data_IF_498568866492
#
_entry.id   IF_498568866492
#
_cell.length_a   1.000
_cell.length_b   1.000
_cell.length_c   1.000
_cell.angle_alpha   90.00
_cell.angle_beta   90.00
_cell.angle_gamma   90.00
#
_symmetry.space_group_name_H-M   'P 1'
#
loop_
_entity.id
_entity.type
_entity.pdbx_description
1 polymer ?
#
# COMPACT_ATOMS: atom_id res chain seq x y z
N UNK A 1 4.82 18.31 -12.59
CA UNK A 1 3.22 17.43 -11.42
C UNK A 1 2.26 17.37 -11.88
N UNK A 2 1.46 16.65 -11.30
CA UNK A 2 -0.08 16.44 -11.75
C UNK A 2 -0.67 17.89 -10.67
N UNK A 3 -1.47 18.25 -11.15
CA UNK A 3 -2.20 19.29 -10.23
C UNK A 3 -2.71 18.68 -9.00
N UNK A 4 -3.10 19.58 -7.82
CA UNK A 4 -3.22 18.80 -6.46
C UNK A 4 -4.55 17.78 -6.31
N UNK A 5 -5.57 18.29 -7.47
CA UNK A 5 -6.62 18.12 -7.62
C UNK A 5 -6.92 16.32 -8.54
N UNK A 6 -5.77 16.11 -9.15
CA UNK A 6 -5.83 15.59 -10.55
C UNK A 6 -4.68 13.58 -9.59
N UNK A 7 -4.57 14.23 -8.31
CA UNK A 7 -3.11 13.39 -7.63
C UNK A 7 -4.02 12.44 -7.10
N UNK A 8 -5.31 12.57 -6.66
CA UNK A 8 -6.15 11.36 -5.70
C UNK A 8 -6.30 10.04 -6.91
N UNK A 9 -6.59 10.39 -7.78
CA UNK A 9 -6.99 9.20 -8.79
C UNK A 9 -6.16 7.70 -8.97
N UNK A 10 -4.26 8.77 -9.50
CA UNK A 10 -3.26 7.51 -9.38
C UNK A 10 -2.86 7.30 -8.40
N UNK A 11 -3.46 8.59 -6.83
CA UNK A 11 -2.74 7.61 -5.94
C UNK A 11 -3.50 6.67 -5.34
N UNK A 12 -5.03 6.34 -5.21
CA UNK A 12 -5.48 5.69 -5.12
C UNK A 12 -5.80 4.31 -5.67
N UNK A 13 -5.43 4.32 -7.07
CA UNK A 13 -4.70 3.14 -7.71
C UNK A 13 -3.66 2.55 -7.11
N UNK A 14 -2.35 3.08 -6.94
CA UNK A 14 -1.33 3.38 -6.51
C UNK A 14 -1.22 2.43 -4.65
N UNK A 15 -2.37 2.89 -4.17
CA UNK A 15 -2.42 2.43 -2.64
C UNK A 15 -2.98 1.17 -2.72
N UNK A 16 -3.62 1.07 -3.48
CA UNK A 16 -4.64 -0.38 -3.37
C UNK A 16 -4.04 -1.28 -3.96
N UNK A 17 -2.71 -1.09 -4.97
CA UNK A 17 -2.20 -2.27 -5.42
C UNK A 17 -1.46 -3.12 -4.38
N UNK A 18 -0.44 -2.85 -3.67
CA UNK A 18 -0.41 -3.26 -2.18
C UNK A 18 -1.14 -4.37 -1.57
N UNK A 19 -2.71 -3.90 -1.62
CA UNK A 19 -3.13 -4.74 -0.31
C UNK A 19 -3.93 -5.84 -1.30
N UNK A 20 -4.17 -6.00 -3.17
CA UNK A 20 -4.33 -7.00 -4.14
C UNK A 20 -3.47 -7.59 -4.24
N UNK A 21 -2.31 -8.22 -3.72
CA UNK A 21 -1.00 -8.93 -4.29
C UNK A 21 -0.85 -10.07 -2.98
N UNK A 22 -1.16 -9.84 -1.79
CA UNK A 22 -1.10 -10.50 -0.47
C UNK A 22 -2.68 -11.10 -0.87
N UNK A 23 -3.79 -10.38 -1.59
CA UNK A 23 -4.95 -12.00 -1.69
C UNK A 23 -4.40 -12.83 -2.89
N UNK A 24 -4.20 -12.49 -4.19
CA UNK A 24 -4.46 -13.22 -5.38
C UNK A 24 -3.18 -14.01 -4.82
N UNK A 25 -1.50 -13.57 -3.85
CA UNK A 25 -0.73 -14.60 -3.99
C UNK A 25 -1.29 -16.14 -3.74
N UNK A 26 -2.01 -16.44 -2.65
CA UNK A 26 -2.36 -17.72 -2.13
C UNK A 26 -3.09 -18.53 -3.39
N UNK A 27 -4.47 -17.66 -4.12
CA UNK A 27 -5.45 -18.22 -5.03
C UNK A 27 -3.76 -18.46 -6.02
N UNK A 28 -2.93 -18.19 -6.51
CA UNK A 28 -2.35 -17.98 -7.97
C UNK A 28 -1.11 -19.44 -6.95
N UNK A 29 -0.70 -19.14 -6.37
CA UNK A 29 -0.24 -20.49 -5.10
C UNK A 29 -0.49 -21.26 -4.95
N UNK A 30 -1.70 -21.56 -5.11
CA UNK A 30 -2.60 -22.81 -4.08
C UNK A 30 -3.24 -23.54 -5.74
N UNK A 31 -3.34 -22.82 -6.72
CA UNK A 31 -3.20 -23.59 -8.11
C UNK A 31 -2.08 -24.04 -8.44
N UNK A 32 -0.92 -23.51 -8.64
CA UNK A 32 0.19 -23.44 -8.65
C UNK A 32 0.83 -24.99 -7.94
N UNK A 33 1.20 -24.84 -6.75
CA UNK A 33 1.28 -26.25 -6.01
C UNK A 33 0.24 -26.99 -6.32
N UNK A 34 -1.24 -27.53 -6.46
CA UNK A 34 -1.59 -28.26 -6.35
C UNK A 34 -1.64 -28.96 -7.66
N UNK A 35 -1.91 -28.22 -9.33
CA UNK A 35 -1.00 -29.12 -10.53
C UNK A 35 0.22 -28.75 -11.04
N UNK A 36 1.44 -28.61 -10.52
CA UNK A 36 2.78 -28.44 -10.60
C UNK A 36 3.28 -29.20 -9.52
N UNK A 37 4.49 -28.35 -9.32
CA UNK A 37 5.33 -28.58 -8.22
C UNK A 37 5.93 -27.38 -7.73
N UNK A 38 6.41 -27.35 -6.36
CA UNK A 38 6.43 -26.12 -5.69
C UNK A 38 7.91 -24.96 -5.94
N UNK A 39 8.36 -25.24 -6.84
CA UNK A 39 9.47 -24.82 -7.69
C UNK A 39 8.63 -24.13 -8.89
N UNK A 40 7.86 -24.39 -9.25
CA UNK A 40 7.27 -23.46 -10.22
C UNK A 40 6.97 -22.50 -9.91
N UNK A 41 6.10 -22.04 -8.48
CA UNK A 41 5.79 -20.77 -7.41
C UNK A 41 6.59 -20.00 -7.87
N UNK A 42 8.12 -20.43 -7.68
CA UNK A 42 9.56 -19.33 -8.04
C UNK A 42 9.70 -18.68 -9.27
N UNK A 43 9.31 -20.03 -10.69
CA UNK A 43 9.74 -19.61 -11.74
C UNK A 43 8.29 -18.51 -12.67
N UNK A 44 7.20 -18.77 -12.06
CA UNK A 44 5.94 -17.88 -12.50
C UNK A 44 6.71 -16.57 -11.79
N UNK A 45 7.07 -16.19 -10.51
CA UNK A 45 7.38 -14.79 -10.03
C UNK A 45 8.81 -14.13 -10.70
N UNK A 46 9.38 -14.87 -11.32
CA UNK A 46 10.61 -14.73 -12.47
C UNK A 46 10.30 -14.00 -13.33
N UNK A 47 9.34 -14.96 -14.23
CA UNK A 47 8.48 -14.66 -15.49
C UNK A 47 7.98 -13.39 -15.06
N UNK A 48 6.69 -13.33 -14.54
CA UNK A 48 6.30 -11.72 -13.81
C UNK A 48 7.09 -10.72 -13.84
N UNK A 49 8.21 -10.81 -12.59
CA UNK A 49 9.23 -9.49 -12.92
C UNK A 49 9.68 -9.65 -13.97
N UNK A 50 10.22 -10.61 -15.08
CA UNK A 50 11.05 -9.91 -15.68
C UNK A 50 9.97 -9.55 -16.82
N UNK A 51 8.64 -9.48 -17.48
CA UNK A 51 8.01 -9.27 -18.18
C UNK A 51 7.38 -7.31 -17.54
N UNK A 52 7.62 -7.09 -15.84
CA UNK A 52 7.59 -6.45 -15.10
C UNK A 52 8.79 -5.14 -15.88
N UNK A 53 9.91 -5.72 -15.37
CA UNK A 53 10.99 -4.85 -15.65
C UNK A 53 11.32 -4.45 -17.37
N UNK A 54 11.02 -5.28 -18.40
CA UNK A 54 10.72 -5.05 -19.83
C UNK A 54 9.86 -3.99 -20.09
N UNK A 55 8.20 -3.74 -19.54
CA UNK A 55 7.56 -3.55 -19.52
C UNK A 55 7.89 -2.01 -18.98
N UNK A 56 8.89 -1.91 -17.69
CA UNK A 56 9.09 -0.60 -17.67
C UNK A 56 10.05 0.24 -18.15
N UNK A 57 11.34 -0.54 -18.83
CA UNK A 57 12.12 -0.22 -19.73
C UNK A 57 11.86 0.11 -20.87
N UNK A 58 10.56 -0.35 -21.36
CA UNK A 58 9.98 0.02 -22.88
C UNK A 58 8.83 1.18 -22.58
N UNK A 59 8.25 1.25 -21.63
CA UNK A 59 7.26 2.37 -21.22
C UNK A 59 6.99 3.27 -20.60
N UNK A 60 8.28 2.92 -19.29
CA UNK A 60 8.50 4.45 -18.34
C UNK A 60 9.26 5.20 -19.13
N UNK A 61 9.29 6.10 -19.83
CA UNK A 61 10.44 7.43 -19.93
C UNK A 61 11.06 7.73 -18.03
N UNK A 62 12.03 8.28 -18.69
CA UNK A 62 12.46 8.70 -16.99
C UNK A 62 11.94 10.24 -16.42
N UNK A 63 10.97 9.80 -15.17
CA UNK A 63 10.21 10.21 -14.30
C UNK A 63 10.02 11.17 -13.29
N UNK A 64 11.97 10.96 -13.67
CA UNK A 64 12.71 11.66 -12.09
C UNK A 64 12.74 13.32 -12.44
N UNK A 65 12.03 13.81 -11.94
CA UNK A 65 11.81 15.09 -12.05
C UNK A 65 12.99 16.13 -11.89
N UNK A 66 14.14 15.80 -10.50
CA UNK A 66 15.19 16.54 -10.31
C UNK A 66 16.25 16.02 -11.27
N UNK A 67 16.41 14.92 -11.90
CA UNK A 67 17.40 14.73 -13.22
C UNK A 67 16.78 15.29 -14.77
N UNK A 68 15.12 15.56 -14.70
CA UNK A 68 15.04 16.22 -15.94
C UNK A 68 15.34 17.53 -15.89
N UNK A 69 15.22 18.10 -14.73
CA UNK A 69 15.50 19.72 -14.67
C UNK A 69 17.03 20.07 -14.28
N UNK A 70 17.92 18.62 -13.67
CA UNK A 70 19.32 18.83 -13.99
C UNK A 70 19.99 19.14 -15.71
N UNK A 71 19.45 17.96 -16.48
CA UNK A 71 19.66 17.76 -18.01
C UNK A 71 19.37 19.07 -18.31
N UNK A 72 17.99 19.68 -18.60
CA UNK A 72 17.37 21.04 -18.84
C UNK A 72 18.36 21.77 -18.77
N UNK A 73 18.82 22.11 -17.02
CA UNK A 73 19.55 23.60 -16.61
C UNK A 73 21.22 23.09 -17.15
N UNK A 74 21.66 21.98 -17.27
CA UNK A 74 23.32 21.86 -18.11
C UNK A 74 22.93 21.62 -19.91
N UNK A 75 21.72 21.82 -20.52
CA UNK A 75 21.39 22.31 -21.79
C UNK A 75 21.56 23.97 -22.11
N UNK A 76 20.82 24.31 -21.00
CA UNK A 76 20.83 26.05 -21.18
C UNK A 76 21.84 26.53 -20.70
N UNK A 77 22.72 26.19 -19.95
CA UNK A 77 23.92 26.65 -20.02
C UNK A 77 24.79 26.64 -20.81
N UNK A 78 25.01 25.97 -22.05
CA UNK A 78 25.62 25.44 -22.91
C UNK A 78 24.92 26.54 -24.06
N UNK A 79 23.84 26.60 -24.11
CA UNK A 79 22.80 27.47 -25.18
C UNK A 79 23.18 28.89 -24.78
N UNK A 80 23.38 29.41 -23.55
CA UNK A 80 23.41 31.19 -22.98
C UNK A 80 24.12 31.21 -22.70
N UNK A 81 25.84 30.69 -22.18
CA UNK A 81 26.75 30.50 -22.17
C UNK A 81 26.68 31.36 -20.42
N UNK A 82 25.19 31.54 -20.08
CA UNK A 82 25.40 32.01 -18.60
C UNK A 82 24.74 30.57 -17.33
N UNK A 83 25.99 30.79 -16.68
CA UNK A 83 26.03 30.01 -15.49
C UNK A 83 25.36 30.06 -13.78
N UNK A 84 24.42 31.45 -14.42
CA UNK A 84 23.32 31.30 -13.69
C UNK A 84 22.04 30.11 -13.10
N UNK A 85 21.74 29.41 -14.34
CA UNK A 85 21.57 28.47 -14.73
C UNK A 85 21.57 27.33 -13.86
N UNK A 86 21.10 26.93 -12.29
CA UNK A 86 21.25 26.09 -11.23
C UNK A 86 20.26 25.07 -11.49
N UNK A 87 19.71 23.83 -11.07
CA UNK A 87 18.75 23.26 -10.64
C UNK A 87 18.92 23.75 -9.24
N UNK A 88 17.53 23.15 -9.27
CA UNK A 88 17.15 23.06 -7.38
C UNK A 88 18.10 21.89 -6.75
N UNK A 89 18.21 20.69 -6.92
CA UNK A 89 19.05 19.82 -6.98
C UNK A 89 20.52 20.15 -6.77
N UNK A 90 21.33 20.85 -7.35
CA UNK A 90 22.90 21.61 -6.84
C UNK A 90 22.64 22.67 -6.19
N UNK A 91 21.57 23.39 -5.92
CA UNK A 91 21.45 23.97 -5.14
C UNK A 91 21.38 23.13 -3.60
N UNK A 92 20.83 22.52 -3.11
CA UNK A 92 20.95 21.39 -2.19
C UNK A 92 22.03 20.94 -1.75
N UNK A 93 22.97 21.80 -1.06
CA UNK A 93 23.92 21.41 -0.32
C UNK A 93 23.87 20.70 0.99
N UNK A 94 22.54 19.90 1.46
CA UNK A 94 22.50 19.29 2.54
C UNK A 94 23.40 17.98 2.25
N UNK A 95 24.61 17.20 3.19
CA UNK A 95 25.02 16.20 2.90
C UNK A 95 23.31 15.09 3.20
N UNK A 96 23.98 14.54 1.80
CA UNK A 96 23.05 13.44 1.72
C UNK A 96 22.75 12.07 3.24
N UNK A 97 24.22 12.13 3.89
CA UNK A 97 24.20 11.22 5.19
C UNK A 97 23.32 12.11 6.04
N UNK A 98 23.24 13.40 6.22
CA UNK A 98 22.59 13.93 7.18
C UNK A 98 20.98 13.90 7.03
N UNK A 99 20.41 14.27 5.31
CA UNK A 99 19.16 13.94 5.13
C UNK A 99 18.77 12.70 5.41
N UNK A 100 19.55 11.60 5.50
CA UNK A 100 19.38 10.18 5.24
C UNK A 100 18.59 9.90 6.63
N UNK A 101 19.98 10.36 7.71
CA UNK A 101 20.14 10.37 9.24
C UNK A 101 18.38 10.92 9.91
N UNK A 102 18.01 12.08 9.13
CA UNK A 102 17.16 12.82 9.74
C UNK A 102 15.47 12.23 9.13
N UNK A 103 15.72 11.73 7.72
CA UNK A 103 14.70 10.63 7.68
C UNK A 103 13.90 9.64 8.50
N UNK A 104 15.34 8.62 8.86
CA UNK A 104 14.87 7.66 9.39
C UNK A 104 14.98 7.92 11.25
N UNK A 105 15.22 9.32 11.78
CA UNK A 105 15.28 9.74 13.12
C UNK A 105 13.45 9.75 12.97
N UNK A 106 12.92 10.75 12.36
CA UNK A 106 11.83 11.82 12.38
C UNK A 106 10.83 10.69 12.61
N UNK A 107 10.93 9.31 11.85
CA UNK A 107 9.44 8.60 12.06
C UNK A 107 9.34 7.67 13.89
N UNK A 108 10.88 7.41 14.27
CA UNK A 108 10.52 6.86 15.71
C UNK A 108 10.36 8.57 16.61
N UNK A 109 10.52 9.37 16.22
CA UNK A 109 10.60 10.78 17.09
C UNK A 109 8.74 11.00 16.94
N UNK A 110 8.37 11.00 16.04
CA UNK A 110 6.44 11.27 15.54
C UNK A 110 5.73 9.94 16.41
N UNK A 111 6.43 8.78 16.19
CA UNK A 111 6.17 7.80 16.97
C UNK A 111 6.34 7.88 18.71
N UNK A 112 7.34 8.04 19.05
CA UNK A 112 7.50 8.52 20.55
C UNK A 112 6.62 9.73 21.17
N UNK A 113 6.83 10.76 20.53
CA UNK A 113 6.20 11.95 21.17
C UNK A 113 5.31 12.54 21.22
N UNK A 114 4.22 11.82 19.34
CA UNK A 114 2.93 12.15 19.33
C UNK A 114 1.98 10.99 19.53
N UNK A 115 1.47 10.61 20.94
CA UNK A 115 0.40 9.65 21.24
C UNK A 115 -0.53 9.15 20.46
N UNK A 116 -1.12 10.52 20.01
CA UNK A 116 -1.79 9.59 18.31
C UNK A 116 -1.47 8.84 17.39
N UNK A 117 -0.16 9.12 16.71
CA UNK A 117 0.48 8.60 16.12
C UNK A 117 0.76 6.96 16.44
N UNK A 118 1.46 6.67 17.82
CA UNK A 118 2.05 5.81 18.63
C UNK A 118 0.72 5.11 18.31
N UNK A 119 -0.72 5.58 18.56
CA UNK A 119 -2.07 4.54 18.96
C UNK A 119 -2.79 3.89 17.44
N UNK A 120 -2.54 4.86 16.27
CA UNK A 120 -2.85 4.25 15.03
C UNK A 120 -1.88 3.56 14.46
N UNK A 121 -0.76 3.69 15.37
CA UNK A 121 0.67 2.60 14.11
C UNK A 121 0.37 1.20 15.28
N UNK A 122 0.02 0.95 16.23
CA UNK A 122 -0.53 0.18 17.10
C UNK A 122 -1.73 -0.79 16.35
N UNK A 123 -2.79 0.05 16.46
CA UNK A 123 -3.63 -0.74 15.62
C UNK A 123 -3.55 -0.88 14.52
N UNK A 124 -3.13 -0.65 13.43
CA UNK A 124 -2.54 -1.23 12.37
C UNK A 124 -1.67 -2.14 12.19
N UNK A 125 -0.42 -2.16 12.94
CA UNK A 125 0.21 -3.63 13.40
C UNK A 125 -0.38 -4.43 14.08
N UNK A 126 -1.43 -4.49 14.60
CA UNK A 126 -2.57 -5.81 15.30
C UNK A 126 -3.21 -6.01 14.31
N UNK A 127 -3.75 -5.12 13.65
CA UNK A 127 -4.87 -5.36 12.13
C UNK A 127 -3.85 -6.37 10.75
N UNK A 128 -2.77 -5.89 10.82
CA UNK A 128 -1.38 -6.13 9.51
C UNK A 128 -1.56 -7.92 10.14
N UNK A 129 -1.37 -7.84 11.81
CA UNK A 129 -0.42 -8.68 12.68
C UNK A 129 -1.45 -9.92 12.48
N UNK A 130 -2.88 -9.90 12.64
CA UNK A 130 -4.10 -11.08 12.62
C UNK A 130 -4.35 -11.03 10.93
N UNK A 131 -4.25 -10.10 9.90
CA UNK A 131 -4.06 -10.99 8.53
C UNK A 131 -2.84 -11.24 7.94
N UNK A 132 -1.67 -11.44 8.54
CA UNK A 132 -1.18 -12.57 8.57
C UNK A 132 -0.78 -14.23 8.96
N UNK A 133 -1.69 -13.99 10.75
CA UNK A 133 -2.03 -14.86 11.10
C UNK A 133 -3.12 -15.57 10.05
N UNK A 134 -3.81 -15.23 9.66
CA UNK A 134 -4.69 -15.78 8.60
C UNK A 134 -4.05 -16.38 7.45
N UNK A 135 -3.06 -16.22 6.73
CA UNK A 135 -2.19 -17.23 5.65
C UNK A 135 -1.76 -18.03 6.28
N UNK A 136 -1.31 -18.39 7.66
CA UNK A 136 -1.15 -19.48 8.66
C UNK A 136 -2.53 -20.39 8.94
N UNK A 137 -3.35 -19.69 8.80
CA UNK A 137 -4.39 -20.19 9.80
C UNK A 137 -5.59 -21.01 8.81
N UNK A 138 -5.81 -20.23 7.67
CA UNK A 138 -6.98 -20.84 6.74
C UNK A 138 -6.64 -22.07 6.22
N UNK A 139 -5.05 -22.32 5.60
CA UNK A 139 -4.52 -23.68 5.32
C UNK A 139 -4.80 -25.05 6.44
N UNK A 140 -4.69 -23.91 7.74
CA UNK A 140 -4.24 -25.28 8.90
C UNK A 140 -6.13 -25.35 9.30
N UNK A 141 -7.22 -24.60 9.16
CA UNK A 141 -8.36 -25.11 9.03
C UNK A 141 -9.19 -25.72 8.18
N UNK A 142 -9.18 -24.99 6.72
CA UNK A 142 -9.77 -25.45 5.74
C UNK A 142 -9.21 -27.14 5.20
N UNK A 143 -7.77 -27.20 5.59
CA UNK A 143 -7.70 -27.98 4.98
C UNK A 143 -7.80 -29.46 6.30
N UNK A 144 -7.55 -29.27 7.44
CA UNK A 144 -7.43 -30.51 8.42
C UNK A 144 -9.39 -30.40 9.00
N UNK A 145 -9.84 -29.81 9.02
CA UNK A 145 -10.90 -29.36 9.77
C UNK A 145 -12.49 -29.87 8.44
N UNK A 146 -11.63 -29.13 7.03
CA UNK A 146 -12.60 -28.84 5.95
C UNK A 146 -12.78 -30.08 4.86
N UNK A 147 -11.25 -30.73 4.99
CA UNK A 147 -10.77 -31.65 4.15
C UNK A 147 -10.79 -30.77 2.61
N UNK A 148 -10.57 -29.78 2.51
CA UNK A 148 -10.24 -29.24 1.36
C UNK A 148 -8.84 -29.58 0.91
N UNK A 149 -8.66 -29.51 -0.90
CA UNK A 149 -7.49 -29.12 -1.30
C UNK A 149 -7.19 -28.12 -1.22
N UNK A 150 -5.73 -27.90 -1.97
CA UNK A 150 -5.10 -27.04 -1.65
C UNK A 150 -5.40 -25.61 -2.76
N UNK A 151 -5.84 -25.99 -3.72
CA UNK A 151 -6.81 -25.00 -4.34
C UNK A 151 -7.73 -24.17 -4.32
N UNK A 152 -8.51 -25.26 -3.04
CA UNK A 152 -10.06 -24.76 -2.24
C UNK A 152 -9.59 -24.00 -1.49
N UNK A 153 -8.32 -24.25 -0.55
CA UNK A 153 -7.79 -23.20 0.28
C UNK A 153 -7.72 -22.08 -0.25
N UNK A 154 -6.77 -22.30 -1.40
CA UNK A 154 -6.46 -20.73 -2.23
C UNK A 154 -7.56 -19.79 -2.60
N UNK A 155 -8.67 -20.38 -2.40
CA UNK A 155 -10.43 -19.84 -3.19
C UNK A 155 -10.81 -19.04 -2.12
N UNK A 156 -10.36 -19.87 -0.77
CA UNK A 156 -11.38 -19.13 0.63
C UNK A 156 -10.38 -17.60 0.71
N UNK A 157 -9.38 -17.49 0.37
CA UNK A 157 -8.51 -16.05 0.53
C UNK A 157 -9.10 -15.03 -0.29
N UNK A 158 -9.90 -15.46 -1.64
CA UNK A 158 -10.69 -14.24 -1.82
C UNK A 158 -12.01 -13.89 -0.95
N UNK A 159 -12.37 -14.35 0.12
CA UNK A 159 -13.06 -13.87 1.21
C UNK A 159 -12.64 -12.69 2.02
N UNK A 160 -11.04 -12.55 1.80
CA UNK A 160 -10.52 -11.33 2.44
C UNK A 160 -10.53 -10.21 1.05
N UNK A 161 -10.51 -10.80 -0.36
CA UNK A 161 -10.37 -9.95 -1.25
C UNK A 161 -11.67 -9.52 -1.42
N UNK A 162 -12.92 -10.01 -1.33
CA UNK A 162 -14.11 -9.15 -1.85
C UNK A 162 -14.12 -8.37 -0.10
N UNK A 163 -14.05 -8.31 1.02
CA UNK A 163 -13.65 -7.67 1.86
C UNK A 163 -13.49 -6.58 1.62
N UNK A 164 -11.62 -6.41 1.07
CA UNK A 164 -11.11 -5.18 0.69
C UNK A 164 -11.62 -4.54 -0.42
N UNK A 165 -12.14 -5.06 -1.10
CA UNK A 165 -13.03 -4.53 -3.10
C UNK A 165 -14.17 -3.91 -2.09
N UNK A 166 -15.35 -4.49 -1.04
CA UNK A 166 -16.42 -3.46 -0.63
C UNK A 166 -15.53 -2.37 -0.02
N UNK A 167 -14.41 -2.28 1.12
CA UNK A 167 -13.95 -1.50 1.86
C UNK A 167 -13.58 -0.51 1.12
N UNK A 168 -13.09 -0.57 -0.21
CA UNK A 168 -12.75 0.47 -1.18
C UNK A 168 -13.63 0.96 -1.73
N UNK A 169 -14.22 0.51 -1.97
CA UNK A 169 -16.20 0.85 -2.83
C UNK A 169 -16.62 1.65 -1.45
N UNK A 170 -16.39 1.58 -0.65
CA UNK A 170 -16.91 2.93 0.37
C UNK A 170 -16.15 3.97 0.61
N UNK A 171 -14.53 4.21 0.40
CA UNK A 171 -14.05 5.13 0.33
C UNK A 171 -14.48 6.17 -0.52
N UNK A 172 -15.62 6.43 -1.55
CA UNK A 172 -15.98 7.57 -2.07
C UNK A 172 -17.02 8.38 -0.89
N UNK A 173 -18.01 7.52 0.26
CA UNK A 173 -18.52 7.37 1.21
C UNK A 173 -17.98 8.20 2.26
N UNK A 174 -16.82 7.86 2.89
CA UNK A 174 -15.59 8.49 3.52
C UNK A 174 -15.14 10.02 2.88
N UNK A 175 -14.76 10.11 1.60
CA UNK A 175 -14.37 11.28 1.33
C UNK A 175 -15.27 12.47 1.42
N UNK A 176 -16.80 11.87 0.77
CA UNK A 176 -17.67 13.05 1.24
C UNK A 176 -18.12 13.82 2.44
N UNK A 177 -17.96 12.71 3.45
CA UNK A 177 -17.98 12.52 5.03
C UNK A 177 -16.77 13.89 5.42
N UNK A 178 -15.93 13.94 4.78
CA UNK A 178 -14.62 14.58 5.17
C UNK A 178 -14.93 15.71 4.81
N UNK A 179 -14.86 15.73 3.47
CA UNK A 179 -15.32 16.95 2.79
C UNK A 179 -16.05 17.91 3.40
N UNK A 180 -17.36 17.33 3.79
CA UNK A 180 -18.13 17.88 5.18
C UNK A 180 -17.65 18.47 6.10
N UNK A 181 -17.11 17.31 6.98
CA UNK A 181 -16.45 18.03 8.33
C UNK A 181 -15.66 19.43 7.75
N UNK A 182 -14.47 18.62 6.68
CA UNK A 182 -13.60 20.66 6.82
C UNK A 182 -14.69 21.43 6.15
N UNK A 183 -15.47 21.39 5.51
CA UNK A 183 -16.06 22.61 5.48
C UNK A 183 -16.95 23.63 6.47
N UNK A 184 -17.42 22.62 7.49
CA UNK A 184 -17.81 22.95 8.43
C UNK A 184 -17.25 23.36 9.80
N UNK A 185 -16.19 22.85 9.33
CA UNK A 185 -14.81 23.90 9.91
C UNK A 185 -13.74 24.97 9.15
N UNK A 186 -14.14 25.67 8.65
CA UNK A 186 -13.82 27.06 8.13
C UNK A 186 -13.33 26.66 7.37
N UNK A 187 -13.03 25.24 6.38
CA UNK A 187 -11.90 24.58 5.41
C UNK A 187 -10.78 24.55 5.80
N UNK A 188 -10.50 24.60 7.28
CA UNK A 188 -9.00 23.73 7.84
C UNK A 188 -9.57 22.12 8.32
N UNK A 189 -8.11 21.46 7.59
CA UNK A 189 -8.12 20.49 7.51
C UNK A 189 -7.71 19.85 8.74
N UNK A 190 -8.52 18.92 9.59
CA UNK A 190 -7.49 18.25 10.94
C UNK A 190 -7.41 17.23 10.32
N UNK A 191 -6.44 16.67 11.14
CA UNK A 191 -6.36 15.07 11.05
C UNK A 191 -7.47 13.90 11.25
N UNK A 192 -7.90 14.32 12.54
CA UNK A 192 -9.33 14.12 13.21
C UNK A 192 -10.39 13.92 12.00
N UNK A 193 -10.31 14.74 11.12
CA UNK A 193 -11.21 13.85 10.49
C UNK A 193 -11.85 12.65 9.33
N UNK A 194 -10.49 12.15 9.60
CA UNK A 194 -9.86 10.88 8.82
C UNK A 194 -10.06 9.98 9.90
N UNK A 195 -10.15 9.67 10.94
CA UNK A 195 -10.92 8.56 12.13
C UNK A 195 -12.18 7.59 12.05
N UNK A 196 -13.08 8.65 11.17
CA UNK A 196 -14.42 8.02 11.14
C UNK A 196 -14.08 6.39 10.69
N UNK A 197 -13.92 6.05 9.74
CA UNK A 197 -13.25 4.93 8.47
C UNK A 197 -12.86 3.98 10.13
N UNK A 198 -11.79 4.15 10.36
CA UNK A 198 -10.93 3.68 11.61
C UNK A 198 -12.07 3.03 12.76
N UNK A 199 -12.78 3.83 13.22
CA UNK A 199 -13.92 3.67 13.97
C UNK A 199 -14.53 2.61 13.94
N UNK A 200 -14.70 2.49 12.55
CA UNK A 200 -16.24 1.25 12.14
C UNK A 200 -15.26 0.06 12.32
N UNK A 201 -13.97 0.10 11.51
CA UNK A 201 -13.13 -1.02 11.03
C UNK A 201 -12.76 -1.49 12.96
N UNK A 202 -12.56 -0.78 13.51
CA UNK A 202 -12.31 -1.37 15.18
C UNK A 202 -13.07 -2.01 15.42
N UNK A 203 -14.69 -2.00 15.39
CA UNK A 203 -15.87 -2.62 15.38
C UNK A 203 -15.83 -4.23 14.72
N UNK A 204 -16.24 -3.88 13.61
CA UNK A 204 -15.93 -4.71 13.09
C UNK A 204 -14.99 -5.76 12.05
N UNK A 205 -13.62 -5.16 12.93
CA UNK A 205 -12.92 -6.76 12.93
C UNK A 205 -12.92 -7.93 14.07
N UNK A 206 -13.43 -7.03 15.10
CA UNK A 206 -13.60 -8.40 16.39
C UNK A 206 -14.87 -9.06 16.16
N UNK A 207 -15.91 -8.70 15.61
CA UNK A 207 -17.08 -9.32 14.93
C UNK A 207 -16.81 -9.87 13.87
N UNK A 208 -15.77 -10.07 12.73
CA UNK A 208 -15.44 -10.98 11.65
C UNK A 208 -15.17 -11.59 12.19
N UNK A 209 -13.73 -11.73 13.72
CA UNK A 209 -12.90 -12.95 14.35
C UNK A 209 -14.03 -13.65 14.93
N UNK A 210 -14.79 -12.97 15.79
CA UNK A 210 -16.17 -14.57 16.37
C UNK A 210 -16.77 -15.11 14.99
N UNK A 211 -17.02 -14.43 14.22
CA UNK A 211 -17.72 -15.35 13.22
C UNK A 211 -16.81 -15.86 12.48
N UNK A 212 -15.37 -15.74 12.35
CA UNK A 212 -14.50 -17.41 11.44
C UNK A 212 -14.19 -17.94 12.98
N UNK A 213 -13.80 -17.73 14.22
CA UNK A 213 -14.04 -18.65 15.31
C UNK A 213 -15.31 -19.60 15.39
N UNK A 214 -16.18 -19.27 15.10
CA UNK A 214 -17.36 -20.27 15.65
C UNK A 214 -17.67 -20.80 14.10
N UNK A 215 -17.14 -20.51 12.79
CA UNK A 215 -17.48 -21.23 11.77
C UNK A 215 -15.99 -22.35 11.59
N UNK A 216 -15.21 -22.37 12.64
CA UNK A 216 -14.28 -23.20 12.61
C UNK A 216 -14.17 -24.75 13.34
N UNK A 217 -15.35 -24.76 14.05
CA UNK A 217 -15.82 -26.07 14.46
C UNK A 217 -16.64 -26.71 12.89
N UNK A 218 -16.37 -27.96 13.29
CA UNK A 218 -17.06 -28.94 12.05
C UNK A 218 -18.18 -29.05 12.49
#
# INVERSE_FOLDING_TARGET
MFPREKLSGPMMIYTASPFVGPQLGPVIGGFINQFANWRWSFWVLIIWAAVQWTLIFFFVPETYAPVLLRRRAIRLRKETGDDRWKAPIEKMNKSVAKTVLWSCVRPFQLLVLDPMVLNLCLLCAILLGILYLFFGAFPLVFENNHGFNEWQTGLSFLGIFVGTVIGVSCDPLWKRNYVRLVRNNGGVSEPEFRLPPTILGAVLVPVSLFGFGWTTFP
#
